data_IF_063858524438
#
_entry.id   IF_063858524438
#
_cell.length_a   1.000
_cell.length_b   1.000
_cell.length_c   1.000
_cell.angle_alpha   90.00
_cell.angle_beta   90.00
_cell.angle_gamma   90.00
#
_symmetry.space_group_name_H-M   'P 1'
#
loop_
_entity.id
_entity.type
_entity.pdbx_description
1 polymer ?
#
# COMPACT_ATOMS: atom_id res chain seq x y z
N UNK A 1 6.39 -5.64 -17.10
CA UNK A 1 5.58 -5.63 -18.68
C UNK A 1 6.76 -5.88 -19.65
N UNK A 2 5.84 -7.32 -19.81
CA UNK A 2 7.22 -7.82 -21.04
C UNK A 2 7.26 -6.69 -22.05
N UNK A 3 8.34 -7.10 -23.13
CA UNK A 3 8.54 -6.07 -23.99
C UNK A 3 8.10 -6.93 -25.50
N UNK A 4 8.49 -8.39 -25.17
CA UNK A 4 8.24 -8.82 -26.46
C UNK A 4 8.02 -10.73 -26.05
N UNK A 5 7.27 -11.38 -27.25
CA UNK A 5 7.12 -12.85 -26.47
C UNK A 5 8.05 -13.75 -26.15
N UNK A 6 9.19 -13.70 -26.17
CA UNK A 6 10.17 -14.70 -26.07
C UNK A 6 11.17 -13.78 -24.80
N UNK A 7 10.34 -12.91 -24.36
CA UNK A 7 11.16 -12.05 -22.98
C UNK A 7 11.18 -13.44 -21.67
N UNK A 8 11.93 -13.34 -21.16
CA UNK A 8 11.21 -14.24 -19.25
C UNK A 8 10.38 -13.40 -18.71
N UNK A 9 9.43 -13.46 -18.08
CA UNK A 9 8.75 -12.75 -17.11
C UNK A 9 9.07 -13.20 -15.97
N UNK A 10 9.57 -12.40 -15.03
CA UNK A 10 10.28 -12.71 -13.62
C UNK A 10 8.89 -11.69 -12.83
N UNK A 11 8.41 -12.87 -12.02
CA UNK A 11 7.24 -12.65 -11.33
C UNK A 11 8.34 -12.08 -9.79
N UNK A 12 7.27 -11.11 -9.66
CA UNK A 12 8.14 -10.24 -7.75
C UNK A 12 6.97 -9.81 -7.13
N UNK A 13 7.16 -10.09 -6.07
CA UNK A 13 6.22 -9.69 -4.70
C UNK A 13 6.40 -8.63 -4.33
N UNK A 14 6.00 -7.97 -3.70
CA UNK A 14 5.92 -6.14 -2.79
C UNK A 14 5.70 -6.85 -1.42
N UNK A 15 6.92 -6.33 -0.83
CA UNK A 15 6.73 -6.48 0.55
C UNK A 15 6.29 -4.66 1.24
N UNK A 16 5.44 -5.35 1.75
CA UNK A 16 4.97 -4.01 2.33
C UNK A 16 4.65 -3.83 3.81
N UNK A 17 4.43 -2.77 4.48
CA UNK A 17 4.68 -2.45 5.79
C UNK A 17 4.03 -1.34 6.33
N UNK A 18 2.83 -1.67 7.54
CA UNK A 18 2.03 -0.42 8.18
C UNK A 18 2.93 0.06 9.37
N UNK A 19 3.62 1.45 9.50
CA UNK A 19 4.24 1.77 10.30
C UNK A 19 3.31 3.31 11.08
N UNK A 20 3.69 3.02 12.52
CA UNK A 20 2.67 4.11 12.77
C UNK A 20 3.70 5.47 12.91
N UNK A 21 2.94 6.25 12.04
CA UNK A 21 3.40 7.74 11.12
C UNK A 21 3.87 8.93 12.25
N UNK A 22 3.27 8.81 13.46
CA UNK A 22 2.86 9.83 14.10
C UNK A 22 3.30 9.40 15.70
N UNK A 23 4.33 9.13 15.82
CA UNK A 23 5.03 8.91 17.24
C UNK A 23 6.20 7.88 16.95
N UNK A 24 6.53 6.31 17.51
CA UNK A 24 7.18 5.22 18.01
C UNK A 24 7.92 4.99 16.41
N UNK A 25 7.35 5.26 15.28
CA UNK A 25 7.38 4.48 14.22
C UNK A 25 7.67 2.76 13.94
N UNK A 26 7.09 2.05 15.22
CA UNK A 26 6.77 1.13 15.10
C UNK A 26 5.84 0.29 14.08
N UNK A 27 6.09 -0.79 13.41
CA UNK A 27 5.78 -1.55 12.39
C UNK A 27 4.62 -2.45 12.92
N UNK A 28 3.28 -2.32 12.91
CA UNK A 28 2.07 -2.15 13.17
C UNK A 28 1.32 -3.55 12.15
N UNK A 29 2.05 -3.80 11.41
CA UNK A 29 1.66 -4.78 10.63
C UNK A 29 2.41 -4.80 9.45
N UNK A 30 2.50 -6.35 8.35
CA UNK A 30 3.71 -6.44 7.46
C UNK A 30 3.15 -7.89 6.51
N UNK A 31 2.91 -7.36 5.09
CA UNK A 31 1.99 -8.70 4.80
C UNK A 31 3.34 -8.31 3.35
N UNK A 32 3.42 -9.79 2.23
CA UNK A 32 3.91 -10.14 1.17
C UNK A 32 2.68 -9.62 0.21
N UNK A 33 2.80 -9.09 -0.62
CA UNK A 33 1.51 -9.17 -1.65
C UNK A 33 2.03 -10.07 -3.01
N UNK A 34 0.85 -11.22 -3.41
CA UNK A 34 1.15 -11.48 -4.64
C UNK A 34 1.15 -10.59 -5.93
N UNK A 35 0.39 -9.45 -5.59
CA UNK A 35 0.62 -8.04 -6.63
C UNK A 35 1.45 -7.46 -7.16
N UNK A 36 1.55 -7.48 -8.48
CA UNK A 36 2.89 -7.02 -9.15
C UNK A 36 3.08 -5.44 -8.70
N UNK A 37 1.72 -4.56 -8.32
CA UNK A 37 1.86 -3.46 -8.01
C UNK A 37 1.02 -3.18 -6.39
N UNK A 38 0.97 -2.14 -6.16
CA UNK A 38 0.66 -1.35 -4.76
C UNK A 38 -0.87 -1.10 -5.12
N UNK A 39 -1.10 -1.36 -6.33
CA UNK A 39 -2.46 -0.39 -6.58
C UNK A 39 -3.27 -1.48 -5.58
N UNK A 40 -4.36 -0.93 -4.84
CA UNK A 40 -5.17 -1.27 -3.74
C UNK A 40 -5.35 -2.25 -2.95
N UNK A 41 -3.87 -2.09 -2.33
CA UNK A 41 -3.07 -2.71 -0.99
C UNK A 41 -3.15 -2.30 -0.02
N UNK A 42 -3.48 -0.36 -0.15
CA UNK A 42 -4.07 -0.18 1.45
C UNK A 42 -4.96 -0.83 2.13
N UNK A 43 -6.23 -1.28 1.63
CA UNK A 43 -7.00 -2.07 2.63
C UNK A 43 -6.22 -3.13 3.18
N UNK A 44 -5.82 -4.22 2.29
CA UNK A 44 -4.80 -5.67 2.26
C UNK A 44 -4.35 -5.13 3.57
N UNK A 45 -3.17 -4.16 3.73
CA UNK A 45 -2.37 -3.37 4.41
C UNK A 45 -3.01 -3.19 5.55
N UNK A 46 -3.74 -2.34 6.17
CA UNK A 46 -4.76 -1.78 7.25
C UNK A 46 -5.32 -3.20 7.52
N UNK A 47 -5.80 -3.83 6.99
CA UNK A 47 -6.27 -5.54 7.50
C UNK A 47 -5.30 -6.17 7.90
N UNK A 48 -3.66 -6.12 7.84
CA UNK A 48 -3.07 -7.22 8.81
C UNK A 48 -2.43 -6.65 10.46
N UNK A 49 -2.81 -5.71 10.36
CA UNK A 49 -2.77 -5.15 11.90
C UNK A 49 -3.41 -5.92 12.58
N UNK A 50 -2.32 -6.44 13.83
CA UNK A 50 -3.54 -7.47 14.98
C UNK A 50 -4.51 -6.45 15.32
N UNK A 51 -5.33 -6.75 16.16
CA UNK A 51 -6.97 -6.13 16.43
C UNK A 51 -6.29 -5.94 17.81
N UNK A 52 -5.10 -6.64 18.56
CA UNK A 52 -4.81 -6.12 19.96
C UNK A 52 -3.99 -4.74 19.79
N UNK A 53 -3.76 -4.26 18.75
CA UNK A 53 -2.86 -3.19 18.28
C UNK A 53 -4.39 -2.02 18.04
N UNK A 54 -5.09 -2.56 17.98
CA UNK A 54 -6.53 -1.55 17.38
C UNK A 54 -6.34 -0.95 15.94
N UNK A 55 -7.09 -0.01 15.81
CA UNK A 55 -7.60 0.09 14.18
C UNK A 55 -6.91 1.66 14.32
N UNK A 56 -6.15 1.93 13.14
CA UNK A 56 -5.44 3.28 12.99
C UNK A 56 -6.92 4.30 12.29
N UNK A 57 -6.74 5.62 13.04
CA UNK A 57 -7.92 6.63 13.25
C UNK A 57 -7.70 7.61 11.37
N UNK A 58 -6.13 7.45 11.03
CA UNK A 58 -5.77 7.91 9.88
C UNK A 58 -4.67 6.98 8.91
N UNK A 59 -4.90 6.91 7.57
CA UNK A 59 -4.00 6.17 7.03
C UNK A 59 -2.91 6.88 6.09
N UNK A 60 -2.10 6.95 6.06
CA UNK A 60 -1.25 7.90 4.93
C UNK A 60 -0.53 6.51 3.94
N UNK A 61 -1.22 6.78 2.51
CA UNK A 61 -0.10 6.03 1.73
C UNK A 61 -0.16 7.03 0.37
N UNK A 62 1.58 7.06 -0.13
CA UNK A 62 1.98 8.10 -1.00
C UNK A 62 1.16 8.10 -2.03
N UNK A 63 0.61 6.54 -3.07
CA UNK A 63 0.17 6.33 -3.89
C UNK A 63 -1.26 6.88 -4.00
N UNK A 64 -2.14 6.61 -3.20
CA UNK A 64 -3.90 6.99 -3.13
C UNK A 64 -4.12 8.38 -2.73
N UNK A 65 -2.85 9.05 -1.56
CA UNK A 65 -2.74 10.82 -1.93
C UNK A 65 -2.45 11.32 -3.14
N UNK A 66 -1.67 10.84 -4.02
CA UNK A 66 -2.05 11.17 -5.32
C UNK A 66 -3.50 11.30 -6.05
N UNK A 67 -4.30 9.94 -5.49
CA UNK A 67 -5.38 10.07 -6.87
C UNK A 67 -6.55 10.70 -6.15
N UNK A 68 -6.44 10.43 -4.48
CA UNK A 68 -7.51 11.88 -3.61
C UNK A 68 -7.47 13.19 -4.17
N UNK A 69 -6.35 13.62 -3.83
CA UNK A 69 -5.57 14.85 -4.35
C UNK A 69 -6.05 15.57 -6.10
N UNK A 70 -6.24 14.36 -6.80
CA UNK A 70 -6.71 14.80 -8.15
C UNK A 70 -8.18 14.96 -7.95
N UNK A 71 -8.75 14.17 -7.65
CA UNK A 71 -10.62 14.76 -7.13
C UNK A 71 -10.83 15.86 -6.63
N UNK A 72 -9.85 16.49 -5.98
CA UNK A 72 -10.46 17.77 -5.50
C UNK A 72 -9.49 18.86 -6.07
N UNK A 73 -9.20 19.10 -7.37
CA UNK A 73 -8.83 19.98 -7.90
C UNK A 73 -9.75 20.35 -9.14
N UNK A 74 -10.49 19.32 -9.29
CA UNK A 74 -11.82 19.59 -10.57
C UNK A 74 -13.05 20.10 -9.92
N UNK A 75 -12.63 20.92 -8.73
CA UNK A 75 -14.39 21.56 -8.52
C UNK A 75 -13.92 23.08 -7.52
N UNK A 76 -13.89 23.88 -8.39
CA UNK A 76 -14.33 25.18 -8.13
C UNK A 76 -15.07 25.80 -9.29
#
# INVERSE_FOLDING_TARGET
>A
MRKNPREGYSQSYNAQVVVDAEGSQLIGGQRVSDSANDAGQLEPDVQSIPQELGQPTAVLEFRQLLLRGLEKVCGE
#
